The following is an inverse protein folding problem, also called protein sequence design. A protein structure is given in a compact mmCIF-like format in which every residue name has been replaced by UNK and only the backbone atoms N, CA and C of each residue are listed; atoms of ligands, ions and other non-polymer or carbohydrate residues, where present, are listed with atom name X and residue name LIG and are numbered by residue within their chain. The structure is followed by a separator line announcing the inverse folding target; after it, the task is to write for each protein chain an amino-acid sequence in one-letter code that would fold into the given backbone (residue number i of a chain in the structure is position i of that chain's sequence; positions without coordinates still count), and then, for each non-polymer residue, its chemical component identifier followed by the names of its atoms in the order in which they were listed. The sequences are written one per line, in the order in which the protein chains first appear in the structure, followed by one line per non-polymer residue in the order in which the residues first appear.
data_IF_322178944090
#
_entry.id   IF_322178944090
#
_cell.length_a   1.000
_cell.length_b   1.000
_cell.length_c   1.000
_cell.angle_alpha   90.00
_cell.angle_beta   90.00
_cell.angle_gamma   90.00
#
_symmetry.space_group_name_H-M   'P 1'
#
loop_
_entity.id
_entity.type
_entity.pdbx_description
1 polymer ?
#
# COMPACT_ATOMS: atom_id res chain seq x y z
N UNK A 1 13.65 -50.98 1.26
CA UNK A 1 12.46 -49.96 1.23
C UNK A 1 12.75 -49.15 2.34
N UNK A 2 13.11 -48.05 1.58
CA UNK A 2 12.99 -46.77 2.86
C UNK A 2 11.37 -46.20 2.31
N UNK A 3 10.39 -46.28 3.58
CA UNK A 3 9.66 -44.98 3.55
C UNK A 3 9.59 -43.89 3.46
N UNK A 4 9.41 -43.39 2.34
CA UNK A 4 9.46 -41.93 2.34
C UNK A 4 8.18 -41.16 2.77
N UNK A 5 8.78 -40.87 4.22
CA UNK A 5 7.63 -39.67 4.80
C UNK A 5 6.89 -38.72 4.08
N UNK A 6 6.01 -38.74 3.99
CA UNK A 6 4.79 -37.65 3.27
C UNK A 6 4.69 -36.58 4.51
N UNK A 7 4.97 -35.48 3.38
CA UNK A 7 4.70 -34.18 4.16
C UNK A 7 3.75 -34.19 4.79
N UNK A 8 3.87 -33.79 6.20
CA UNK A 8 2.48 -33.85 7.34
C UNK A 8 1.62 -32.36 6.58
N UNK A 9 0.30 -32.87 6.59
CA UNK A 9 -1.04 -31.81 5.87
C UNK A 9 -0.47 -31.12 7.27
N UNK A 10 -0.59 -29.61 7.02
CA UNK A 10 -1.21 -28.48 7.49
C UNK A 10 -0.64 -27.17 7.53
N UNK A 11 -0.01 -26.70 6.24
CA UNK A 11 0.12 -25.43 6.35
C UNK A 11 -1.14 -25.07 5.35
N UNK A 12 -1.94 -24.37 6.88
CA UNK A 12 -2.90 -23.81 6.41
C UNK A 12 -2.76 -22.15 6.08
N UNK A 13 -3.03 -21.97 4.91
CA UNK A 13 -2.80 -20.74 4.45
C UNK A 13 -2.88 -19.41 5.57
N UNK A 14 -2.76 -18.89 6.72
CA UNK A 14 -3.52 -17.76 7.04
C UNK A 14 -3.37 -16.62 6.30
N UNK A 15 -4.79 -15.95 6.46
CA UNK A 15 -4.94 -15.23 5.30
C UNK A 15 -3.94 -14.17 6.30
N UNK A 16 -3.36 -13.60 5.29
CA UNK A 16 -2.23 -12.23 5.48
C UNK A 16 -3.30 -10.84 6.40
N UNK A 17 -4.02 -11.04 6.15
CA UNK A 17 -5.22 -10.04 7.16
C UNK A 17 -5.66 -10.47 8.15
N UNK A 18 -6.15 -9.51 9.33
CA UNK A 18 -7.40 -9.69 9.95
C UNK A 18 -8.57 -9.97 8.77
N UNK A 19 -9.77 -10.19 9.17
CA UNK A 19 -10.70 -9.88 8.69
C UNK A 19 -11.45 -8.23 8.64
N UNK A 20 -11.10 -7.95 9.86
CA UNK A 20 -11.79 -6.40 9.95
C UNK A 20 -10.60 -5.60 8.78
N UNK A 21 -9.36 -5.89 9.50
CA UNK A 21 -7.94 -4.84 7.84
C UNK A 21 -8.77 -5.30 6.87
N UNK A 22 -8.84 -6.44 6.09
CA UNK A 22 -9.38 -6.85 4.99
C UNK A 22 -10.80 -6.16 4.50
N UNK A 23 -11.46 -5.80 5.56
CA UNK A 23 -12.93 -5.26 5.01
C UNK A 23 -12.97 -3.64 4.81
N UNK A 24 -12.05 -3.42 5.82
CA UNK A 24 -11.90 -1.82 5.93
C UNK A 24 -10.50 -1.33 4.76
N UNK A 25 -9.81 -2.10 4.43
CA UNK A 25 -9.14 -1.53 2.67
C UNK A 25 -9.75 -1.87 1.28
N UNK A 26 -10.77 -3.09 1.64
CA UNK A 26 -11.48 -3.05 0.41
C UNK A 26 -13.30 -2.74 0.50
N UNK A 27 -13.33 -1.34 1.38
CA UNK A 27 -14.61 -1.15 1.95
C UNK A 27 -14.76 -0.28 0.41
N UNK A 28 -15.73 -0.21 -0.56
CA UNK A 28 -16.48 0.48 -1.95
C UNK A 28 -15.78 1.96 -1.63
N UNK A 29 -16.46 2.48 -0.63
CA UNK A 29 -16.54 4.24 -0.83
C UNK A 29 -14.86 4.73 -0.38
N UNK A 30 -14.18 3.46 -0.11
CA UNK A 30 -12.40 3.55 0.05
C UNK A 30 -11.67 3.47 -1.44
N UNK A 31 -12.47 2.55 -2.38
CA UNK A 31 -12.16 1.89 -3.54
C UNK A 31 -12.20 3.07 -4.74
N UNK A 32 -13.42 3.66 -4.44
CA UNK A 32 -13.84 4.47 -5.41
C UNK A 32 -13.81 5.98 -5.08
N UNK A 33 -12.94 6.65 -4.16
CA UNK A 33 -12.00 7.30 -3.76
C UNK A 33 -10.78 7.12 -4.13
N UNK A 34 -9.54 6.06 -4.01
CA UNK A 34 -8.94 5.82 -4.59
C UNK A 34 -8.85 5.97 -6.00
N UNK A 35 -9.98 5.21 -6.48
CA UNK A 35 -9.87 5.42 -8.27
C UNK A 35 -10.18 7.07 -9.02
N UNK A 36 -10.96 7.63 -7.96
CA UNK A 36 -11.47 9.18 -8.50
C UNK A 36 -10.07 10.15 -8.12
N UNK A 37 -9.36 9.57 -6.84
CA UNK A 37 -8.35 10.23 -6.54
C UNK A 37 -7.05 10.14 -8.08
N UNK A 38 -6.94 8.94 -8.31
CA UNK A 38 -6.09 8.67 -9.36
C UNK A 38 -6.61 9.39 -10.66
N UNK A 39 -7.57 9.47 -11.25
CA UNK A 39 -8.16 10.07 -12.05
C UNK A 39 -7.63 11.31 -11.90
N UNK A 40 -7.96 11.84 -11.33
CA UNK A 40 -7.45 13.24 -10.92
C UNK A 40 -5.92 13.54 -10.94
N UNK A 41 -4.99 12.98 -10.54
CA UNK A 41 -3.83 12.68 -10.53
C UNK A 41 -3.12 12.52 -12.10
N UNK A 42 -3.99 11.76 -12.82
CA UNK A 42 -3.69 11.36 -14.35
C UNK A 42 -3.76 12.42 -14.52
N UNK A 43 -5.35 13.40 -14.56
CA UNK A 43 -5.44 14.42 -15.27
C UNK A 43 -4.59 15.36 -15.34
N UNK A 44 -3.54 16.09 -13.84
CA UNK A 44 -2.70 16.79 -13.55
C UNK A 44 -1.40 16.30 -14.25
N UNK A 45 -0.80 14.51 -14.29
CA UNK A 45 0.06 14.43 -15.83
C UNK A 45 -0.62 14.81 -16.99
N UNK A 46 -1.59 14.75 -17.85
CA UNK A 46 -1.63 15.50 -18.91
C UNK A 46 -2.01 16.83 -19.34
N UNK A 47 -1.45 17.41 -17.97
CA UNK A 47 -1.37 18.88 -18.13
C UNK A 47 -2.65 19.35 -17.78
N UNK A 48 -3.93 18.85 -17.67
CA UNK A 48 -5.34 19.26 -18.23
C UNK A 48 -5.55 20.28 -16.21
N UNK A 49 -6.45 21.36 -17.21
CA UNK A 49 -6.23 22.44 -15.93
C UNK A 49 -7.62 22.31 -15.03
N UNK A 50 -7.11 22.12 -13.68
CA UNK A 50 -7.50 21.94 -11.88
C UNK A 50 -8.53 23.06 -11.53
N UNK A 51 -9.65 23.11 -11.45
CA UNK A 51 -10.25 23.72 -10.65
C UNK A 51 -9.51 24.47 -9.23
N UNK A 52 -9.28 23.34 -8.71
CA UNK A 52 -9.06 23.83 -7.86
C UNK A 52 -7.19 22.93 -7.53
N UNK A 53 -6.43 23.76 -6.15
CA UNK A 53 -5.16 22.91 -6.42
C UNK A 53 -5.07 21.24 -5.69
N UNK A 54 -4.60 20.34 -6.26
CA UNK A 54 -4.31 19.21 -6.21
C UNK A 54 -3.68 18.87 -5.10
N UNK A 55 -4.27 18.16 -3.31
CA UNK A 55 -3.58 17.53 -2.47
C UNK A 55 -3.91 16.35 -2.42
N UNK A 56 -2.47 15.75 -2.39
CA UNK A 56 -2.38 14.64 -2.21
C UNK A 56 -1.28 14.57 -0.47
N UNK A 57 -1.94 13.59 -0.07
CA UNK A 57 -1.58 13.23 1.62
C UNK A 57 -1.28 11.65 1.47
N UNK A 58 -0.06 10.77 1.00
CA UNK A 58 -0.47 9.53 1.24
C UNK A 58 -0.35 8.98 2.42
N UNK A 59 -0.81 7.74 3.14
CA UNK A 59 -0.64 7.26 4.50
C UNK A 59 0.00 5.82 4.61
N UNK A 60 1.33 6.25 5.35
CA UNK A 60 2.41 4.68 5.13
C UNK A 60 1.42 3.69 6.01
N UNK A 61 1.46 2.53 5.72
CA UNK A 61 1.49 1.52 6.84
C UNK A 61 2.88 1.20 7.26
N UNK A 62 3.35 0.56 8.23
CA UNK A 62 4.24 0.17 8.68
C UNK A 62 4.14 -1.59 9.14
N UNK A 63 5.01 -2.03 8.88
CA UNK A 63 5.66 -3.11 9.68
C UNK A 63 6.68 -3.15 10.38
N UNK A 64 7.01 -3.60 11.56
CA UNK A 64 8.01 -4.33 12.37
C UNK A 64 9.13 -4.89 12.26
N UNK A 65 8.65 -5.97 11.62
CA UNK A 65 9.49 -7.51 11.41
C UNK A 65 10.19 -7.47 10.18
N UNK A 66 11.26 -7.93 10.24
CA UNK A 66 12.65 -7.83 9.44
C UNK A 66 11.99 -8.06 8.09
N UNK A 67 11.96 -6.83 6.98
CA UNK A 67 11.46 -7.43 5.66
C UNK A 67 11.84 -8.33 4.69
N UNK A 68 13.80 -8.14 5.19
CA UNK A 68 14.50 -9.24 4.41
C UNK A 68 14.28 -10.57 4.91
N UNK A 69 13.63 -10.86 6.13
CA UNK A 69 14.05 -12.19 6.95
C UNK A 69 12.70 -12.66 6.94
N UNK A 70 11.87 -12.25 7.19
CA UNK A 70 10.45 -12.00 7.45
C UNK A 70 9.01 -11.62 6.30
N UNK A 71 9.20 -11.41 5.15
CA UNK A 71 8.64 -10.57 4.32
C UNK A 71 6.62 -10.48 4.57
N UNK A 72 6.24 -11.78 4.29
CA UNK A 72 5.15 -12.00 5.09
C UNK A 72 4.71 -11.70 5.98
N UNK A 73 5.32 -11.56 7.21
CA UNK A 73 5.19 -11.27 8.63
C UNK A 73 5.43 -9.43 8.81
N UNK A 74 6.28 -8.95 7.65
CA UNK A 74 5.79 -7.39 7.14
C UNK A 74 4.92 -6.99 6.78
N UNK A 75 4.53 -7.70 6.02
CA UNK A 75 3.69 -7.49 4.80
C UNK A 75 2.27 -7.46 5.45
N UNK A 76 1.55 -8.07 6.79
CA UNK A 76 0.55 -8.55 7.87
C UNK A 76 0.85 -6.91 8.54
N UNK A 77 1.75 -6.60 9.17
CA UNK A 77 1.47 -5.69 10.19
C UNK A 77 1.41 -4.72 9.51
N UNK A 78 2.39 -4.22 8.09
CA UNK A 78 2.24 -3.10 6.95
C UNK A 78 0.51 -3.05 6.29
N UNK A 79 -0.22 -3.86 6.65
CA UNK A 79 -1.49 -3.60 6.04
C UNK A 79 -2.35 -3.42 7.27
N UNK A 80 -2.12 -4.39 8.40
CA UNK A 80 -2.89 -3.74 9.88
C UNK A 80 -2.74 -2.45 10.22
N UNK A 81 -1.77 -2.01 9.77
CA UNK A 81 -1.27 -0.42 10.53
C UNK A 81 -1.85 0.29 9.15
N UNK A 82 -1.61 0.24 7.86
CA UNK A 82 -2.60 0.50 6.96
C UNK A 82 -4.01 0.87 6.89
N UNK A 83 -4.71 -0.64 7.29
CA UNK A 83 -6.12 -0.72 7.68
C UNK A 83 -6.62 0.28 9.14
N UNK A 84 -5.58 0.76 9.93
CA UNK A 84 -5.99 1.33 11.14
C UNK A 84 -5.72 2.99 10.93
N UNK A 85 -5.20 3.06 10.00
CA UNK A 85 -4.49 4.63 9.15
C UNK A 85 -5.76 5.11 8.14
N UNK A 86 -6.30 4.18 7.99
CA UNK A 86 -7.85 4.25 6.63
C UNK A 86 -8.92 5.25 7.75
N UNK A 87 -9.16 6.70 7.30
CA UNK A 87 -9.72 7.11 7.91
C UNK A 87 -11.46 8.07 6.79
N UNK A 88 -12.33 7.83 7.57
CA UNK A 88 -13.79 8.25 6.89
C UNK A 88 -13.07 9.81 5.80
N UNK A 89 -14.23 9.47 4.72
CA UNK A 89 -13.71 10.73 4.02
C UNK A 89 -13.79 11.83 4.82
N UNK A 90 -12.40 12.61 4.40
CA UNK A 90 -12.86 14.01 4.39
C UNK A 90 -13.67 14.82 3.79
N UNK A 91 -14.47 16.08 3.88
CA UNK A 91 -15.18 16.69 2.79
C UNK A 91 -14.61 17.75 2.03
N UNK A 92 -12.91 17.73 1.98
CA UNK A 92 -12.40 18.50 1.38
C UNK A 92 -11.75 18.20 -0.16
N UNK A 93 -11.99 16.99 -0.75
CA UNK A 93 -11.36 16.71 -1.92
C UNK A 93 -10.03 16.39 -2.17
N UNK A 94 -9.50 16.49 -0.80
CA UNK A 94 -7.32 15.41 -0.38
C UNK A 94 -7.62 14.06 -0.60
N UNK A 95 -7.05 14.04 -2.19
CA UNK A 95 -6.28 12.66 -2.19
C UNK A 95 -5.83 11.65 -1.39
N UNK A 96 -6.27 10.89 -0.33
CA UNK A 96 -5.45 10.53 0.86
C UNK A 96 -5.77 8.46 0.87
N UNK A 97 -4.60 8.30 -0.23
CA UNK A 97 -4.58 7.08 -0.34
C UNK A 97 -3.40 6.53 0.85
N UNK A 98 -4.05 5.55 0.99
CA UNK A 98 -2.81 3.96 2.38
C UNK A 98 -2.10 3.27 1.00
N UNK A 99 -0.65 3.27 1.48
CA UNK A 99 0.25 2.42 1.06
C UNK A 99 1.00 1.89 1.67
N UNK A 100 1.81 0.78 1.09
CA UNK A 100 2.81 0.41 1.88
C UNK A 100 3.89 0.52 1.01
N UNK A 101 4.76 1.08 1.67
CA UNK A 101 6.35 1.21 0.99
C UNK A 101 7.03 0.15 2.04
N UNK A 102 7.98 -0.61 1.47
CA UNK A 102 9.23 -1.76 2.17
C UNK A 102 10.35 -0.21 1.42
N UNK A 103 10.68 1.07 2.42
CA UNK A 103 11.76 2.03 2.45
C UNK A 103 13.11 1.53 1.02
N UNK A 104 13.59 0.35 1.92
CA UNK A 104 14.63 -0.24 0.30
C UNK A 104 14.71 -0.28 -0.95
N UNK A 105 13.09 -0.51 -1.03
CA UNK A 105 12.39 -1.00 -2.33
C UNK A 105 11.61 0.24 -3.47
N UNK A 106 10.81 1.22 -2.52
CA UNK A 106 9.74 1.79 -2.90
C UNK A 106 9.81 3.44 -2.16
N UNK A 107 10.92 4.13 -2.00
CA UNK A 107 11.60 5.37 -2.72
C UNK A 107 12.10 5.21 -4.24
N UNK A 108 12.32 4.80 -5.13
CA UNK A 108 12.62 4.95 -6.11
C UNK A 108 11.71 4.62 -7.23
N UNK A 109 10.30 3.97 -7.14
CA UNK A 109 9.97 4.01 -7.96
C UNK A 109 8.51 5.87 -8.06
N UNK A 110 8.57 6.05 -7.41
CA UNK A 110 7.67 7.38 -7.22
C UNK A 110 8.71 8.45 -7.96
N UNK A 111 10.04 8.33 -7.01
CA UNK A 111 11.11 9.43 -8.47
C UNK A 111 11.71 9.40 -9.39
N UNK A 112 11.70 8.01 -9.98
CA UNK A 112 11.45 7.88 -11.08
C UNK A 112 10.36 7.97 -11.97
N UNK A 113 9.14 7.57 -11.53
CA UNK A 113 8.20 8.46 -12.10
C UNK A 113 7.75 10.04 -12.20
N UNK A 114 8.26 10.46 -11.47
CA UNK A 114 8.63 12.06 -12.05
C UNK A 114 9.92 12.96 -12.24
N UNK A 115 10.57 11.72 -12.58
CA UNK A 115 12.37 12.12 -13.21
C UNK A 115 13.04 12.86 -12.41
N UNK A 116 13.07 12.33 -11.09
CA UNK A 116 14.10 12.43 -10.12
C UNK A 116 15.16 11.29 -10.16
N UNK A 117 16.48 11.88 -10.80
CA UNK A 117 17.51 10.87 -11.01
C UNK A 117 17.63 10.71 -9.62
N UNK A 118 17.43 9.46 -8.35
CA UNK A 118 18.07 9.61 -7.11
C UNK A 118 19.38 8.95 -7.79
N UNK A 119 20.62 9.45 -7.92
CA UNK A 119 21.89 8.79 -7.47
C UNK A 119 22.39 8.10 -5.99
N UNK A 120 22.56 6.81 -6.42
CA UNK A 120 23.12 5.95 -4.71
C UNK A 120 24.52 6.69 -4.81
N UNK A 121 24.76 7.70 -3.54
CA UNK A 121 25.91 8.02 -3.19
C UNK A 121 26.12 6.99 -1.98
N UNK A 122 27.30 6.03 -2.57
CA UNK A 122 27.93 5.15 -1.50
C UNK A 122 28.09 5.16 0.28
#
# INVERSE_FOLDING_TARGET
MGQASAPSAQEQERPLLSPTARDILNRPDQIARRDAGFERLRSVFRGEPQAEPFRLRGRQGFGTADPYREPEIWMEEALEDAARKALPPEPHGRFEPVSVNFWPCGVHFVDALFGAHVFDLD
#
